data_IF_677311176315
#
_entry.id   IF_677311176315
#
_cell.length_a   1.000
_cell.length_b   1.000
_cell.length_c   1.000
_cell.angle_alpha   90.00
_cell.angle_beta   90.00
_cell.angle_gamma   90.00
#
_symmetry.space_group_name_H-M   'P 1'
#
loop_
_entity.id
_entity.type
_entity.pdbx_description
1 polymer ?
#
# COMPACT_ATOMS: atom_id res chain seq x y z
N UNK A 1 -6.62 -1.35 15.28
CA UNK A 1 -6.81 -1.93 13.78
C UNK A 1 -5.60 -0.92 12.82
N UNK A 2 -5.59 -1.90 11.91
CA UNK A 2 -4.37 -1.81 11.07
C UNK A 2 -5.06 -2.15 9.52
N UNK A 3 -5.10 -1.16 8.36
CA UNK A 3 -5.31 -1.16 7.45
C UNK A 3 -4.36 -1.48 5.88
N UNK A 4 -3.80 -2.31 5.43
CA UNK A 4 -2.76 -2.17 4.50
C UNK A 4 -3.59 -2.09 2.83
N UNK A 5 -2.29 -1.51 2.64
CA UNK A 5 -2.80 -1.21 1.12
C UNK A 5 -1.49 -0.76 -0.10
N UNK A 6 -1.92 -1.58 -1.26
CA UNK A 6 -0.19 -1.43 -2.19
C UNK A 6 -0.16 -0.50 -2.64
N UNK A 7 0.90 -0.01 -2.67
CA UNK A 7 1.35 1.15 -3.95
C UNK A 7 0.86 1.21 -4.83
N UNK A 8 1.48 2.00 -5.74
CA UNK A 8 1.35 2.53 -7.07
C UNK A 8 3.12 2.36 -8.01
N UNK A 9 2.29 2.20 -9.17
CA UNK A 9 4.22 2.42 -10.37
C UNK A 9 3.97 4.19 -10.97
N UNK A 10 2.86 4.97 -10.72
CA UNK A 10 2.78 6.25 -10.66
C UNK A 10 2.56 7.03 -9.46
N UNK A 11 4.25 8.27 -9.73
CA UNK A 11 4.03 9.03 -8.57
C UNK A 11 3.65 10.35 -8.93
N UNK A 12 3.35 10.91 -8.24
CA UNK A 12 3.42 12.42 -8.52
C UNK A 12 3.56 13.47 -7.30
N UNK A 13 4.83 13.97 -7.86
CA UNK A 13 5.86 14.95 -6.95
C UNK A 13 4.93 16.29 -6.94
N UNK A 14 4.29 17.30 -8.11
CA UNK A 14 3.68 18.03 -8.76
C UNK A 14 2.47 18.69 -7.58
N UNK A 15 3.10 18.94 -6.43
CA UNK A 15 2.34 19.58 -5.27
C UNK A 15 2.49 19.91 -4.09
N UNK A 16 1.99 21.03 -3.33
CA UNK A 16 2.34 21.48 -2.35
C UNK A 16 1.73 20.64 -1.32
N UNK A 17 2.54 20.09 0.26
CA UNK A 17 1.94 19.78 1.19
C UNK A 17 2.12 20.44 2.64
N UNK A 18 0.72 20.79 3.14
CA UNK A 18 0.85 21.76 4.79
C UNK A 18 1.13 20.59 5.34
N UNK A 19 0.62 19.39 5.02
CA UNK A 19 1.00 18.55 6.18
C UNK A 19 2.24 17.88 7.21
N UNK A 20 1.99 17.72 8.55
CA UNK A 20 3.14 17.04 9.31
C UNK A 20 3.98 16.32 8.15
N UNK A 21 5.12 15.75 8.67
CA UNK A 21 5.37 14.58 7.96
C UNK A 21 6.11 13.32 9.43
N UNK A 22 6.27 12.23 8.55
CA UNK A 22 7.24 11.31 9.50
C UNK A 22 7.94 10.57 8.81
N UNK A 23 8.99 9.92 9.35
CA UNK A 23 10.64 9.36 8.64
C UNK A 23 9.73 7.48 8.41
N UNK A 24 9.92 7.21 7.35
CA UNK A 24 9.87 5.80 6.87
C UNK A 24 10.29 4.48 8.15
N UNK A 25 10.39 3.43 8.85
CA UNK A 25 10.32 3.03 10.27
C UNK A 25 11.96 2.49 9.09
N UNK A 26 12.33 1.72 7.89
CA UNK A 26 13.11 0.87 7.73
C UNK A 26 14.28 1.56 6.16
N UNK A 27 14.43 2.66 6.81
CA UNK A 27 15.04 3.74 6.16
C UNK A 27 16.64 3.10 6.08
N UNK A 28 17.34 2.65 6.58
CA UNK A 28 18.63 1.54 6.72
C UNK A 28 18.23 0.53 5.99
N UNK A 29 17.61 -0.52 5.87
CA UNK A 29 17.16 -1.49 4.59
C UNK A 29 17.16 -1.10 3.64
N UNK A 30 16.26 0.11 3.50
CA UNK A 30 16.02 0.80 2.02
C UNK A 30 17.59 1.30 1.62
N UNK A 31 18.33 1.90 2.36
CA UNK A 31 19.57 2.40 1.84
C UNK A 31 19.99 1.29 1.21
N UNK A 32 20.29 -0.37 2.04
CA UNK A 32 20.63 -1.71 1.36
C UNK A 32 20.34 -1.89 0.20
N UNK A 33 18.98 -1.77 -0.03
CA UNK A 33 18.30 -2.05 -1.49
C UNK A 33 19.05 -1.11 -2.20
N UNK A 34 18.96 0.04 -2.21
CA UNK A 34 19.41 1.07 -3.28
C UNK A 34 20.74 0.93 -3.15
N UNK A 35 21.73 0.50 -2.01
CA UNK A 35 22.89 0.45 -2.79
C UNK A 35 23.12 -1.01 -3.53
N UNK A 36 22.40 -1.86 -3.33
CA UNK A 36 22.42 -3.15 -4.34
C UNK A 36 22.02 -2.40 -5.76
N UNK A 37 21.06 -1.64 -6.02
CA UNK A 37 20.22 -1.32 -7.28
C UNK A 37 21.26 -0.25 -7.65
N UNK A 38 21.84 0.89 -6.86
CA UNK A 38 23.22 1.64 -7.97
C UNK A 38 24.29 0.75 -8.50
N UNK A 39 24.46 -0.65 -8.48
CA UNK A 39 25.22 -1.72 -8.66
C UNK A 39 24.66 -2.10 -10.17
N UNK A 40 23.95 -1.54 -10.51
CA UNK A 40 23.49 -1.98 -12.28
C UNK A 40 22.69 -1.05 -13.14
N UNK A 41 23.63 -1.51 -14.34
CA UNK A 41 23.13 -1.06 -15.72
C UNK A 41 21.47 -0.82 -15.55
N UNK A 42 21.27 0.63 -16.24
CA UNK A 42 19.59 0.22 -17.07
C UNK A 42 19.46 -0.86 -17.71
N UNK A 43 20.15 -1.64 -18.32
CA UNK A 43 19.18 -3.40 -18.72
C UNK A 43 19.44 -4.23 -18.22
N UNK A 44 20.09 -4.10 -17.04
CA UNK A 44 19.82 -5.22 -15.86
C UNK A 44 18.37 -4.41 -14.96
N UNK A 45 18.59 -3.69 -15.24
CA UNK A 45 17.21 -3.35 -14.12
C UNK A 45 15.62 -3.16 -15.16
N UNK A 46 15.86 -2.74 -16.35
CA UNK A 46 14.92 -3.17 -17.54
C UNK A 46 14.63 -4.81 -17.71
N UNK A 47 15.72 -5.70 -17.27
CA UNK A 47 15.72 -7.12 -17.11
C UNK A 47 14.67 -7.44 -16.25
N UNK A 48 15.38 -7.22 -14.70
CA UNK A 48 14.75 -7.43 -13.63
C UNK A 48 13.65 -7.31 -13.30
N UNK A 49 12.87 -6.02 -13.87
CA UNK A 49 11.51 -5.60 -13.36
C UNK A 49 10.65 -5.30 -14.68
N UNK A 50 10.80 -6.15 -16.00
CA UNK A 50 10.42 -5.93 -16.94
C UNK A 50 10.28 -4.45 -17.99
N UNK A 51 10.90 -3.50 -17.11
CA UNK A 51 10.43 -2.52 -18.14
C UNK A 51 11.16 -2.18 -19.12
N UNK A 52 10.40 -1.08 -19.71
CA UNK A 52 11.20 -0.49 -21.49
C UNK A 52 12.09 0.72 -20.89
N UNK A 53 13.15 0.42 -21.56
CA UNK A 53 14.65 1.09 -21.47
C UNK A 53 14.03 2.42 -20.93
N UNK A 54 13.40 2.91 -21.93
CA UNK A 54 13.36 4.91 -20.99
C UNK A 54 12.94 4.45 -19.52
N UNK A 55 12.02 3.85 -18.60
CA UNK A 55 12.07 3.55 -17.46
C UNK A 55 12.95 2.67 -16.74
N UNK A 56 13.67 2.02 -17.53
CA UNK A 56 14.88 1.33 -17.01
C UNK A 56 15.57 2.38 -16.29
N UNK A 57 15.95 3.58 -17.62
CA UNK A 57 16.77 4.61 -17.64
C UNK A 57 16.33 5.52 -16.67
N UNK A 58 15.13 5.96 -16.23
CA UNK A 58 14.52 6.99 -15.40
C UNK A 58 14.81 6.16 -13.89
N UNK A 59 14.36 5.28 -13.28
CA UNK A 59 14.89 4.21 -12.05
C UNK A 59 15.96 4.73 -12.13
N UNK A 60 17.40 4.05 -13.18
CA UNK A 60 18.14 4.03 -12.68
C UNK A 60 18.82 5.77 -12.38
N UNK A 61 17.92 6.56 -12.88
CA UNK A 61 19.08 7.99 -12.55
C UNK A 61 18.53 8.05 -10.73
N UNK A 62 17.13 7.48 -10.86
CA UNK A 62 16.23 7.67 -9.19
C UNK A 62 17.58 6.93 -7.86
N UNK A 63 17.72 5.98 -8.65
CA UNK A 63 18.31 5.32 -7.59
C UNK A 63 20.18 5.63 -7.25
N UNK A 64 20.48 6.29 -8.54
CA UNK A 64 21.92 6.94 -8.43
C UNK A 64 21.70 8.23 -7.38
N UNK A 65 20.74 8.76 -7.54
CA UNK A 65 20.48 10.66 -6.73
C UNK A 65 19.24 10.38 -5.46
N UNK A 66 18.98 9.16 -4.92
CA UNK A 66 18.40 8.29 -3.89
C UNK A 66 19.20 8.48 -2.73
N UNK A 67 18.45 9.28 -1.30
CA UNK A 67 19.17 9.62 -0.21
C UNK A 67 18.08 9.55 0.71
N UNK A 68 18.14 8.73 2.14
CA UNK A 68 17.19 8.94 2.78
C UNK A 68 16.47 10.29 2.97
N UNK A 69 15.33 10.22 3.05
CA UNK A 69 14.50 11.44 2.91
C UNK A 69 14.18 11.87 5.01
N UNK A 70 14.89 13.38 5.40
CA UNK A 70 14.70 13.66 6.66
C UNK A 70 13.72 14.85 6.40
N UNK A 71 13.72 15.45 5.18
CA UNK A 71 12.70 16.41 5.19
C UNK A 71 11.97 16.36 3.81
N UNK A 72 11.13 17.52 3.91
CA UNK A 72 10.07 17.39 2.61
C UNK A 72 10.78 18.36 1.38
N UNK A 73 10.59 18.07 0.40
CA UNK A 73 11.69 18.72 -0.90
C UNK A 73 10.74 18.25 -2.13
N UNK A 74 11.54 18.68 -3.50
CA UNK A 74 10.88 18.86 -4.87
C UNK A 74 10.57 16.93 -4.70
N UNK A 75 11.60 16.12 -4.46
CA UNK A 75 11.72 14.91 -4.35
C UNK A 75 10.98 14.36 -3.71
N UNK A 76 10.93 14.68 -2.18
CA UNK A 76 10.70 13.87 -1.25
C UNK A 76 9.27 14.75 -0.13
N UNK A 77 8.24 13.41 -0.64
CA UNK A 77 7.01 14.10 -0.14
C UNK A 77 5.86 13.37 0.91
N UNK A 78 4.83 13.17 1.14
CA UNK A 78 4.70 12.32 2.01
C UNK A 78 4.13 11.18 1.01
N UNK A 79 3.93 9.66 1.32
CA UNK A 79 3.74 8.70 0.84
C UNK A 79 2.61 8.53 0.19
N UNK A 80 1.05 8.94 0.81
CA UNK A 80 -0.08 8.73 0.74
C UNK A 80 -0.58 9.60 -0.44
N UNK A 81 0.26 11.12 -0.62
CA UNK A 81 -0.29 11.99 -1.28
C UNK A 81 0.52 12.05 -2.68
N UNK A 82 1.77 11.37 -2.90
CA UNK A 82 2.67 10.60 -3.94
C UNK A 82 1.75 9.74 -4.61
N UNK A 83 1.60 8.82 -4.41
CA UNK A 83 1.22 7.37 -5.38
C UNK A 83 -0.02 7.70 -5.84
N UNK A 84 -0.10 7.84 -6.79
CA UNK A 84 -1.19 7.84 -8.14
C UNK A 84 -1.06 7.00 -9.10
N UNK A 85 -2.53 6.29 -9.28
CA UNK A 85 -3.00 5.08 -9.72
C UNK A 85 -4.60 4.54 -9.24
N UNK A 86 -4.66 3.54 -9.72
CA UNK A 86 -6.43 2.85 -9.59
C UNK A 86 -7.05 2.84 -8.25
N UNK A 87 -5.74 2.37 -6.61
CA UNK A 87 -6.43 2.75 -5.61
C UNK A 87 -6.33 4.14 -5.19
N UNK A 88 -5.27 4.79 -5.51
CA UNK A 88 -5.35 6.16 -5.11
C UNK A 88 -6.46 7.30 -5.75
N UNK A 89 -6.96 6.71 -6.74
CA UNK A 89 -8.15 7.21 -7.27
C UNK A 89 -9.14 7.08 -6.70
N UNK A 90 -9.22 5.83 -5.83
CA UNK A 90 -10.46 5.72 -5.32
C UNK A 90 -10.32 5.85 -3.74
N UNK A 91 -9.32 6.27 -3.29
CA UNK A 91 -8.59 7.15 -2.14
C UNK A 91 -9.05 8.46 -1.86
N UNK A 92 -8.21 8.76 -2.84
CA UNK A 92 -8.67 10.73 -3.02
C UNK A 92 -7.47 11.38 -2.26
N UNK A 93 -6.70 11.12 -1.81
CA UNK A 93 -6.06 11.04 -0.30
C UNK A 93 -6.10 13.22 -0.05
N UNK A 94 -5.94 13.70 -1.24
CA UNK A 94 -6.30 15.46 -1.53
C UNK A 94 -7.12 15.64 -0.72
N UNK A 95 -7.91 14.90 -0.92
CA UNK A 95 -9.49 15.41 -0.26
C UNK A 95 -9.54 15.43 1.22
N UNK A 96 -8.92 15.01 1.84
CA UNK A 96 -8.98 14.24 3.04
C UNK A 96 -8.55 15.61 4.34
N UNK A 97 -9.22 16.01 4.93
CA UNK A 97 -9.41 17.14 6.06
C UNK A 97 -8.36 16.65 7.09
N UNK A 98 -7.48 17.71 8.15
CA UNK A 98 -6.49 17.32 8.70
C UNK A 98 -7.26 15.92 10.10
N UNK A 99 -8.28 16.05 10.78
CA UNK A 99 -8.78 14.98 11.43
C UNK A 99 -8.69 13.50 10.25
N UNK A 100 -9.15 13.61 9.50
CA UNK A 100 -8.94 12.23 8.57
C UNK A 100 -7.54 12.28 8.14
N UNK A 101 -6.75 13.00 7.91
CA UNK A 101 -5.13 12.60 7.60
C UNK A 101 -4.69 11.99 8.98
N UNK A 102 -4.78 12.68 10.04
CA UNK A 102 -4.55 11.78 11.42
C UNK A 102 -5.04 10.46 11.79
N UNK A 103 -6.38 9.82 11.35
CA UNK A 103 -6.77 9.44 11.57
C UNK A 103 -6.25 8.22 10.17
N UNK A 104 -5.91 8.61 9.28
CA UNK A 104 -5.47 7.42 8.25
C UNK A 104 -3.87 7.57 8.27
N UNK A 105 -2.97 8.76 9.52
CA UNK A 105 -1.69 8.25 9.54
C UNK A 105 -1.36 7.20 10.99
N UNK A 106 -2.96 7.10 11.27
CA UNK A 106 -3.03 5.82 12.52
C UNK A 106 -2.82 4.63 12.19
N UNK A 107 -3.87 4.21 11.12
CA UNK A 107 -4.53 3.39 10.57
C UNK A 107 -3.82 2.65 9.31
N UNK A 108 -3.91 3.67 8.34
CA UNK A 108 -3.23 3.34 7.24
C UNK A 108 -1.74 2.70 6.86
N UNK A 109 -1.40 2.01 6.53
CA UNK A 109 0.04 1.30 5.92
C UNK A 109 0.03 0.69 4.72
N UNK A 110 0.89 1.36 3.74
CA UNK A 110 1.08 1.11 2.72
C UNK A 110 2.60 0.08 2.16
N UNK A 111 2.21 -0.86 2.14
CA UNK A 111 3.47 -2.10 1.57
C UNK A 111 4.31 -1.53 0.86
N UNK A 112 5.26 -1.64 0.81
CA UNK A 112 6.52 -1.14 -0.34
C UNK A 112 7.56 -2.07 -0.83
N UNK A 113 8.27 -2.03 -1.80
CA UNK A 113 8.71 -2.79 -2.12
C UNK A 113 10.95 -2.42 -1.60
N UNK A 114 10.29 -0.98 -1.89
CA UNK A 114 11.25 -0.75 -1.43
C UNK A 114 11.75 0.05 0.21
N UNK A 115 10.54 0.59 1.12
CA UNK A 115 10.55 0.82 2.20
C UNK A 115 9.90 0.13 3.26
N UNK A 116 9.33 -1.65 2.67
CA UNK A 116 9.06 -2.94 3.64
C UNK A 116 7.21 -1.72 3.70
N UNK A 117 7.36 -1.07 4.82
CA UNK A 117 6.02 -0.60 4.93
C UNK A 117 6.30 0.68 5.01
N UNK A 118 5.36 1.82 4.41
CA UNK A 118 4.80 3.02 5.10
C UNK A 118 3.74 3.77 4.91
N UNK A 119 3.43 4.58 6.62
CA UNK A 119 2.64 5.26 6.81
C UNK A 119 1.96 6.52 6.28
N UNK A 120 0.81 6.85 6.33
CA UNK A 120 0.48 8.09 4.95
C UNK A 120 1.49 8.81 5.23
N UNK A 121 2.15 9.67 6.21
CA UNK A 121 2.92 10.72 5.97
C UNK A 121 4.53 10.21 5.92
N UNK A 122 4.89 9.41 5.96
CA UNK A 122 6.08 8.88 5.51
C UNK A 122 7.07 9.71 4.52
N UNK A 123 7.68 10.21 4.53
CA UNK A 123 8.59 11.03 3.19
C UNK A 123 9.18 9.88 2.53
N UNK A 124 8.99 9.81 0.91
CA UNK A 124 9.31 8.98 0.20
C UNK A 124 9.87 9.81 -0.81
N UNK A 125 11.01 9.07 -1.62
CA UNK A 125 11.85 10.14 -2.95
C UNK A 125 11.18 8.48 -3.95
N UNK A 126 11.11 9.15 -5.21
CA UNK A 126 10.65 8.78 -6.40
C UNK A 126 11.26 7.19 -6.70
N UNK A 127 10.50 5.96 -6.92
CA UNK A 127 11.72 4.59 -6.55
C UNK A 127 10.52 4.14 -7.60
N UNK A 128 10.97 3.15 -8.08
CA UNK A 128 9.84 1.92 -8.58
C UNK A 128 10.97 0.30 -8.42
N UNK A 129 10.25 -0.37 -7.43
CA UNK A 129 10.81 -1.22 -6.80
C UNK A 129 9.51 -2.19 -6.80
N UNK A 130 8.70 -3.46 -7.14
CA UNK A 130 7.72 -3.71 -6.70
C UNK A 130 8.02 -5.63 -5.94
N UNK A 131 6.60 -5.42 -4.84
CA UNK A 131 7.53 -6.77 -3.74
C UNK A 131 7.69 -7.87 -4.19
N UNK A 132 7.14 -8.44 -5.69
CA UNK A 132 7.31 -9.68 -6.19
C UNK A 132 8.88 -9.63 -7.40
N UNK A 133 9.52 -8.34 -7.04
CA UNK A 133 10.92 -8.48 -7.56
C UNK A 133 11.84 -9.48 -7.25
N UNK A 134 12.42 -10.25 -8.43
CA UNK A 134 13.58 -10.98 -8.13
C UNK A 134 14.84 -10.22 -7.66
N UNK A 135 14.81 -9.29 -6.69
CA UNK A 135 16.43 -8.98 -6.07
C UNK A 135 16.68 -9.84 -5.12
N UNK A 136 18.08 -10.25 -5.74
CA UNK A 136 19.37 -10.80 -5.14
C UNK A 136 19.69 -9.81 -4.46
N UNK A 137 20.17 -10.35 -3.01
CA UNK A 137 20.80 -9.40 -1.79
C UNK A 137 21.28 -10.27 -1.12
N UNK A 138 22.44 -10.02 -0.19
CA UNK A 138 23.17 -10.44 0.62
C UNK A 138 21.55 -11.04 1.90
N UNK A 139 20.80 -10.63 2.44
CA UNK A 139 19.79 -11.04 3.20
C UNK A 139 18.76 -12.28 2.27
N UNK A 140 18.81 -12.35 1.05
CA UNK A 140 17.81 -13.21 -0.07
C UNK A 140 18.00 -13.07 -0.61
N UNK A 141 17.46 -13.94 -2.01
CA UNK A 141 17.20 -13.89 -3.29
C UNK A 141 15.72 -13.30 -4.00
N UNK A 142 15.51 -13.06 -3.42
CA UNK A 142 14.11 -12.10 -3.24
C UNK A 142 13.79 -10.75 -2.28
N UNK A 143 12.54 -9.84 -2.71
CA UNK A 143 12.37 -9.12 -1.64
C UNK A 143 11.77 -9.59 -0.49
N UNK A 144 11.12 -11.19 -1.13
CA UNK A 144 10.18 -11.54 0.49
C UNK A 144 11.26 -11.88 1.58
N UNK A 145 12.66 -12.61 1.18
CA UNK A 145 13.39 -13.16 1.87
C UNK A 145 14.26 -12.07 2.67
N UNK A 146 14.27 -10.76 1.88
CA UNK A 146 14.71 -9.99 2.19
C UNK A 146 14.55 -8.89 3.61
N UNK A 147 13.01 -8.95 3.36
CA UNK A 147 12.24 -8.64 4.18
C UNK A 147 11.87 -9.36 5.27
N UNK A 148 11.75 -10.64 5.03
CA UNK A 148 11.48 -11.43 6.45
C UNK A 148 10.37 -11.10 6.95
N UNK A 149 10.86 -11.12 8.24
CA UNK A 149 9.69 -10.62 9.36
C UNK A 149 9.39 -9.63 9.50
N UNK A 150 10.32 -8.47 9.31
CA UNK A 150 10.71 -7.38 9.55
C UNK A 150 9.31 -6.22 9.41
N UNK A 151 8.76 -6.53 8.02
CA UNK A 151 6.99 -6.31 8.16
C UNK A 151 6.13 -6.32 8.77
N UNK A 152 6.35 -7.86 9.20
CA UNK A 152 5.65 -8.40 9.85
C UNK A 152 4.83 -7.95 11.22
N UNK A 153 6.28 -7.97 11.60
CA UNK A 153 6.85 -7.64 13.33
C UNK A 153 6.33 -5.95 13.91
N UNK A 154 6.57 -5.08 12.01
CA UNK A 154 6.24 -3.80 12.56
C UNK A 154 4.43 -3.66 13.08
N UNK A 155 3.60 -4.35 11.84
CA UNK A 155 2.03 -4.33 12.25
C UNK A 155 1.65 -4.88 13.07
N UNK A 156 2.43 -6.05 13.52
CA UNK A 156 2.05 -7.02 14.79
C UNK A 156 1.97 -5.89 16.41
N UNK A 157 2.94 -4.96 16.06
CA UNK A 157 3.58 -4.39 17.25
C UNK A 157 2.15 -3.07 17.51
N UNK A 158 2.23 -2.12 15.76
CA UNK A 158 1.73 -1.35 16.02
C UNK A 158 -0.11 -1.97 16.41
N UNK A 159 -0.31 -3.30 16.01
CA UNK A 159 -1.98 -3.94 16.66
C UNK A 159 -1.93 -4.02 17.65
N UNK A 160 -0.63 -4.42 18.91
CA UNK A 160 -0.48 -4.36 19.84
C UNK A 160 -0.31 -3.45 20.45
N UNK A 161 0.22 -2.04 19.89
CA UNK A 161 0.20 -0.67 20.58
C UNK A 161 -1.25 -0.58 20.86
N UNK A 162 -2.51 -0.22 19.52
CA UNK A 162 -3.88 -0.27 19.72
C UNK A 162 -4.83 -0.87 20.38
N UNK A 163 -4.12 -1.90 20.57
CA UNK A 163 -5.22 -3.00 21.57
C UNK A 163 -5.84 -3.46 20.75
N UNK A 164 -5.41 -3.64 19.49
CA UNK A 164 -6.42 -4.59 18.55
C UNK A 164 -5.59 -5.64 17.86
N UNK A 165 -6.64 -6.62 17.17
CA UNK A 165 -6.42 -7.70 16.62
C UNK A 165 -6.84 -7.55 14.80
N UNK A 166 -7.63 -6.48 14.92
CA UNK A 166 -8.13 -6.31 13.51
C UNK A 166 -7.09 -5.42 12.23
N UNK A 167 -6.66 -6.53 10.55
CA UNK A 167 -5.92 -6.43 10.06
C UNK A 167 -7.42 -6.50 9.03
N UNK A 168 -7.40 -5.33 8.23
CA UNK A 168 -7.77 -5.17 7.17
C UNK A 168 -6.86 -5.38 5.75
N UNK A 169 -7.00 -6.09 5.14
CA UNK A 169 -6.32 -6.36 3.87
C UNK A 169 -6.91 -5.75 2.74
N UNK A 170 -6.82 -4.20 2.17
CA UNK A 170 -6.90 -3.65 1.06
C UNK A 170 -5.39 -4.08 -0.20
N UNK A 171 -4.27 -4.40 0.68
CA UNK A 171 -3.69 -4.76 -0.67
C UNK A 171 -3.82 -5.98 -1.94
N UNK A 172 -3.00 -6.18 -2.64
CA UNK A 172 -2.72 -7.02 -3.18
C UNK A 172 -2.22 -8.54 -2.74
N UNK A 173 -2.44 -9.42 -3.20
CA UNK A 173 -1.62 -10.89 -2.71
C UNK A 173 -0.57 -10.84 -2.52
N UNK A 174 0.13 -9.59 -4.14
CA UNK A 174 1.65 -9.76 -4.44
C UNK A 174 2.41 -8.89 -2.86
N UNK A 175 1.99 -7.59 -2.83
CA UNK A 175 1.97 -6.88 -1.45
C UNK A 175 1.69 -7.69 -0.30
N UNK A 176 0.51 -8.30 -0.37
CA UNK A 176 -0.02 -8.81 1.20
C UNK A 176 1.45 -10.29 1.80
N UNK A 177 1.19 -11.01 1.10
CA UNK A 177 2.61 -12.32 0.90
C UNK A 177 3.87 -11.41 1.94
N UNK A 178 4.14 -10.07 1.69
CA UNK A 178 5.12 -9.80 2.92
C UNK A 178 5.34 -10.18 4.26
N UNK A 179 3.62 -10.16 4.63
CA UNK A 179 3.19 -9.90 6.01
C UNK A 179 3.19 -11.99 6.74
N UNK A 180 3.91 -12.82 5.63
CA UNK A 180 3.82 -14.09 5.76
C UNK A 180 2.48 -14.97 6.50
N UNK A 181 3.00 -15.65 7.30
CA UNK A 181 1.81 -16.07 8.01
C UNK A 181 1.66 -15.60 9.34
N UNK A 182 0.55 -14.81 9.03
CA UNK A 182 0.33 -14.51 10.65
C UNK A 182 -0.31 -15.08 11.67
N UNK A 183 -0.04 -14.51 13.44
CA UNK A 183 -0.49 -15.27 14.07
C UNK A 183 -1.79 -15.64 14.02
N UNK A 184 -2.51 -17.08 14.85
CA UNK A 184 -3.97 -17.12 14.76
C UNK A 184 -4.90 -16.03 15.63
N UNK A 185 -4.31 -15.39 16.54
CA UNK A 185 -4.98 -14.22 17.08
C UNK A 185 -5.27 -13.05 16.24
N UNK A 186 -4.43 -12.90 15.43
CA UNK A 186 -4.71 -11.71 14.33
C UNK A 186 -5.68 -12.32 13.36
N UNK A 187 -6.88 -11.08 13.74
CA UNK A 187 -8.64 -11.13 12.67
C UNK A 187 -7.66 -10.89 11.66
N UNK A 188 -7.84 -11.55 10.04
CA UNK A 188 -7.64 -11.07 9.03
C UNK A 188 -8.58 -10.84 8.42
N UNK A 189 -9.35 -9.12 7.58
CA UNK A 189 -10.54 -9.23 6.77
C UNK A 189 -9.99 -8.87 5.28
N UNK A 190 -10.29 -9.34 4.33
CA UNK A 190 -10.05 -9.06 3.32
C UNK A 190 -11.81 -8.60 2.57
N UNK A 191 -12.03 -7.34 2.48
CA UNK A 191 -13.04 -6.76 1.35
C UNK A 191 -12.78 -7.30 0.21
N UNK A 192 -14.09 -8.00 -0.17
CA UNK A 192 -14.30 -8.17 -1.85
C UNK A 192 -15.55 -7.66 -2.63
N UNK A 193 -14.74 -7.42 -3.85
CA UNK A 193 -15.81 -6.00 -4.53
C UNK A 193 -16.26 -6.79 -5.78
N UNK A 194 -17.85 -7.54 -6.19
CA UNK A 194 -18.06 -7.70 -7.40
C UNK A 194 -18.90 -6.99 -8.00
N UNK A 195 -18.77 -7.09 -9.63
CA UNK A 195 -19.79 -6.11 -10.20
C UNK A 195 -20.59 -7.06 -11.42
N UNK A 196 -22.11 -6.79 -11.38
CA UNK A 196 -22.33 -7.65 -12.37
C UNK A 196 -22.44 -6.86 -13.70
N UNK A 197 -21.99 -8.25 -14.02
CA UNK A 197 -21.63 -8.56 -15.68
C UNK A 197 -22.00 -9.77 -16.37
N UNK A 198 -22.51 -10.20 -17.60
CA UNK A 198 -23.05 -10.42 -18.65
C UNK A 198 -24.17 -12.13 -17.24
N UNK A 199 -24.72 -11.53 -16.59
CA UNK A 199 -25.64 -12.20 -15.93
C UNK A 199 -25.19 -12.73 -14.45
N UNK A 200 -23.86 -12.14 -14.34
CA UNK A 200 -23.68 -12.88 -12.87
C UNK A 200 -22.44 -11.78 -12.30
N UNK A 201 -22.35 -11.78 -10.71
CA UNK A 201 -21.60 -11.13 -10.15
C UNK A 201 -19.78 -11.94 -10.11
N UNK A 202 -19.24 -10.84 -11.09
CA UNK A 202 -17.64 -10.91 -10.68
C UNK A 202 -17.12 -9.76 -10.21
N UNK A 203 -15.76 -10.40 -9.68
CA UNK A 203 -14.40 -9.47 -9.76
C UNK A 203 -13.68 -8.80 -11.59
N UNK A 204 -13.60 -7.86 -11.10
CA UNK A 204 -13.36 -6.92 -12.36
C UNK A 204 -12.02 -6.49 -11.76
N UNK A 205 -10.81 -6.83 -12.25
CA UNK A 205 -9.87 -6.24 -11.76
C UNK A 205 -9.36 -5.23 -11.74
N UNK A 206 -9.77 -4.22 -13.02
CA UNK A 206 -10.14 -2.78 -12.71
C UNK A 206 -10.36 -1.74 -11.80
N UNK A 207 -11.52 -2.58 -11.64
CA UNK A 207 -12.45 -1.72 -10.72
C UNK A 207 -12.27 -1.95 -8.94
N UNK A 208 -11.80 -3.84 -9.23
CA UNK A 208 -11.24 -3.96 -7.54
C UNK A 208 -9.99 -3.39 -7.27
N UNK A 209 -9.46 -2.86 -7.76
CA UNK A 209 -8.45 -1.37 -7.40
C UNK A 209 -8.57 -0.59 -6.55
N UNK A 210 -9.85 0.24 -7.59
CA UNK A 210 -10.18 1.90 -7.72
C UNK A 210 -11.09 1.30 -6.18
N UNK A 211 -11.87 0.37 -5.67
CA UNK A 211 -12.53 -0.18 -4.98
C UNK A 211 -11.87 -0.42 -3.56
N UNK A 212 -10.74 -0.76 -3.49
CA UNK A 212 -9.97 -0.86 -2.29
C UNK A 212 -9.74 0.54 -1.93
N UNK A 213 -9.22 1.48 -2.97
CA UNK A 213 -9.27 2.74 -2.31
C UNK A 213 -10.30 3.49 -2.06
N UNK A 214 -11.83 3.33 -2.32
CA UNK A 214 -12.68 4.12 -1.90
C UNK A 214 -13.27 3.11 -0.58
N UNK A 215 -13.39 2.42 -0.32
CA UNK A 215 -12.94 1.44 0.97
C UNK A 215 -12.06 2.31 1.68
N UNK A 216 -10.97 2.35 1.98
CA UNK A 216 -9.77 2.78 2.32
C UNK A 216 -10.44 4.37 2.58
N UNK A 217 -11.03 5.38 2.13
CA UNK A 217 -11.50 6.73 1.78
C UNK A 217 -12.59 6.46 3.00
N UNK A 218 -13.95 5.23 2.41
CA UNK A 218 -14.68 5.35 3.43
C UNK A 218 -14.52 5.16 5.31
N UNK A 219 -13.50 4.43 4.92
CA UNK A 219 -13.22 3.94 6.15
C UNK A 219 -12.75 5.39 7.02
N UNK A 220 -11.60 6.25 6.63
CA UNK A 220 -11.22 7.18 6.77
C UNK A 220 -12.46 8.00 7.18
N UNK A 221 -13.08 8.23 6.16
CA UNK A 221 -14.12 9.49 6.82
C UNK A 221 -15.35 9.36 7.73
N UNK A 222 -15.68 7.89 7.90
CA UNK A 222 -16.57 7.40 9.24
C UNK A 222 -15.44 6.88 10.30
N UNK A 223 -14.16 7.07 10.32
CA UNK A 223 -13.64 6.51 11.49
C UNK A 223 -14.10 5.31 12.00
N UNK A 224 -14.26 4.16 11.02
CA UNK A 224 -14.11 2.48 11.72
C UNK A 224 -13.57 2.59 12.04
N UNK A 225 -13.37 1.87 12.95
CA UNK A 225 -12.45 0.85 14.12
C UNK A 225 -12.86 -0.44 14.40
N UNK A 226 -13.74 -1.12 13.74
CA UNK A 226 -14.64 -2.31 14.21
C UNK A 226 -15.04 -3.17 12.91
N UNK A 227 -15.09 -4.50 12.95
CA UNK A 227 -15.22 -4.62 11.64
C UNK A 227 -16.86 -4.94 11.23
N UNK A 228 -17.60 -4.94 12.24
CA UNK A 228 -19.27 -4.93 12.19
C UNK A 228 -19.80 -3.59 11.02
N UNK A 229 -18.96 -2.50 11.52
CA UNK A 229 -19.19 -1.12 11.22
C UNK A 229 -18.90 -1.02 9.30
N UNK A 230 -17.71 -2.52 8.80
CA UNK A 230 -17.46 -2.40 7.34
C UNK A 230 -18.68 -2.56 6.49
N UNK A 231 -19.77 -3.33 7.02
CA UNK A 231 -21.43 -3.82 6.29
C UNK A 231 -21.86 -2.21 6.22
N UNK A 232 -21.93 -0.96 6.36
CA UNK A 232 -21.98 -0.34 6.08
C UNK A 232 -21.73 0.22 4.80
N UNK A 233 -20.21 0.15 4.49
CA UNK A 233 -19.80 0.90 2.96
C UNK A 233 -20.49 0.70 2.24
N UNK A 234 -21.16 1.91 1.30
CA UNK A 234 -22.20 2.25 0.24
C UNK A 234 -21.62 2.83 -0.87
N UNK A 235 -20.02 3.40 -0.68
CA UNK A 235 -19.60 4.47 -2.05
C UNK A 235 -19.27 3.70 -3.39
N UNK A 236 -19.77 4.41 -4.44
CA UNK A 236 -20.08 3.98 -5.68
C UNK A 236 -21.22 2.58 -5.96
N UNK A 237 -22.93 2.98 -4.89
CA UNK A 237 -23.44 1.98 -5.48
C UNK A 237 -23.05 0.76 -4.70
N UNK A 238 -22.15 0.15 -3.68
CA UNK A 238 -21.63 -0.67 -3.50
C UNK A 238 -23.09 -1.02 -2.77
N UNK A 239 -23.36 -2.31 -2.36
CA UNK A 239 -23.70 -2.83 -0.86
C UNK A 239 -23.53 -4.29 -0.69
N UNK A 240 -23.15 -4.31 0.84
CA UNK A 240 -23.26 -5.57 1.46
C UNK A 240 -23.63 -6.65 0.87
N UNK A 241 -23.25 -8.15 0.94
CA UNK A 241 -23.89 -9.11 0.81
C UNK A 241 -23.96 -10.49 1.72
N UNK A 242 -24.51 -9.93 3.09
CA UNK A 242 -24.20 -11.04 3.61
C UNK A 242 -24.48 -12.82 3.09
N UNK A 243 -25.53 -12.48 2.25
CA UNK A 243 -25.35 -13.87 1.74
C UNK A 243 -23.80 -14.30 1.15
N UNK A 244 -23.30 -14.01 0.58
CA UNK A 244 -21.66 -13.88 -0.42
C UNK A 244 -20.93 -13.51 0.95
N UNK A 245 -20.53 -13.10 1.66
CA UNK A 245 -19.98 -12.56 2.84
C UNK A 245 -19.59 -14.06 3.71
N UNK A 246 -18.15 -14.12 4.42
CA UNK A 246 -17.92 -14.98 5.18
C UNK A 246 -17.36 -14.12 6.19
N UNK A 247 -16.95 -14.55 7.14
CA UNK A 247 -16.33 -13.75 8.84
C UNK A 247 -15.17 -13.14 8.62
N UNK A 248 -14.35 -13.32 7.65
CA UNK A 248 -13.07 -12.70 7.21
C UNK A 248 -12.97 -12.32 5.48
N UNK A 249 -14.49 -12.66 5.06
CA UNK A 249 -14.15 -12.07 3.63
C UNK A 249 -15.75 -11.35 3.50
N UNK A 250 -15.95 -9.81 3.34
CA UNK A 250 -17.09 -9.36 3.46
C UNK A 250 -17.31 -8.90 1.73
N UNK A 251 -18.11 -9.57 1.53
CA UNK A 251 -18.24 -9.30 -0.14
C UNK A 251 -19.28 -7.84 -0.22
N UNK A 252 -18.99 -7.05 -1.46
CA UNK A 252 -19.93 -5.75 -1.49
C UNK A 252 -20.40 -6.00 -3.03
N UNK A 253 -21.51 -6.09 -3.65
CA UNK A 253 -21.88 -6.17 -4.84
C UNK A 253 -22.38 -5.13 -5.36
N UNK A 254 -22.11 -4.58 -6.82
CA UNK A 254 -22.47 -3.51 -7.10
C UNK A 254 -23.42 -3.84 -8.55
N UNK A 255 -24.59 -3.48 -9.19
CA UNK A 255 -25.26 -3.83 -10.46
C UNK A 255 -24.99 -2.04 -10.63
N UNK A 256 -24.42 -1.98 -12.04
CA UNK A 256 -24.76 -1.20 -12.98
C UNK A 256 -26.05 -1.05 -14.11
#
# INVERSE_FOLDING_TARGET
MIIVLSPAKTLDYEFESNHDHSVPAFLSQSSKLIDNLKTKEPKDIASLMGLSDKLATLNFDRYQSWSPAKKVSADSKPSMLVFKGDVYQGLQAEDLNNSQMKFAQKHIRILSGLYGILRPLDLMKPYRLEMGTKLETSEGKNLYEFWGDKVQKNVLNELKDQKSDLLINLASKEYFTVLGKLPEDINVITPTFKDYKNGNYKIISYYAKKDRGLMAKWIIQNKVTNFEDLSGFDLDRYKYSKAESTATVPVFLRKS
#
